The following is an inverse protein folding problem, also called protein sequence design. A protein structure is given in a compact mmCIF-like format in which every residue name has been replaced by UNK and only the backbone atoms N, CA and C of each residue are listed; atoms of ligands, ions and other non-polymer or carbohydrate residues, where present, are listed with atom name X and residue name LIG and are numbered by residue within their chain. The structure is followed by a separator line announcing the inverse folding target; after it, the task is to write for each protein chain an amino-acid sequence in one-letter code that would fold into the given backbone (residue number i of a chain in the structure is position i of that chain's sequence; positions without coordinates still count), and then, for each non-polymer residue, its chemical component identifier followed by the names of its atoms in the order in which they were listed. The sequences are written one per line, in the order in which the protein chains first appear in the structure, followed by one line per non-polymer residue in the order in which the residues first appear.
data_IF_094893668232
#
_entry.id   IF_094893668232
#
_cell.length_a   1.000
_cell.length_b   1.000
_cell.length_c   1.000
_cell.angle_alpha   90.00
_cell.angle_beta   90.00
_cell.angle_gamma   90.00
#
_symmetry.space_group_name_H-M   'P 1'
#
loop_
_entity.id
_entity.type
_entity.pdbx_description
1 polymer ?
#
# COMPACT_ATOMS: atom_id res chain seq x y z
N UNK A 1 47.15 10.31 -87.50
CA UNK A 1 48.72 10.80 -87.94
C UNK A 1 48.54 10.85 -89.71
N UNK A 2 48.04 11.47 -90.52
CA UNK A 2 48.07 11.19 -92.10
C UNK A 2 47.88 12.68 -92.27
N UNK A 3 48.70 13.59 -92.85
CA UNK A 3 50.08 14.35 -93.88
C UNK A 3 49.04 14.03 -95.11
N UNK A 4 48.86 15.38 -95.02
CA UNK A 4 49.35 16.87 -96.34
C UNK A 4 49.45 16.59 -97.71
N UNK A 5 49.30 17.63 -97.96
CA UNK A 5 49.43 17.79 -99.58
C UNK A 5 49.10 19.18 -100.14
N UNK A 6 50.26 19.96 -100.28
CA UNK A 6 50.49 21.64 -100.22
C UNK A 6 50.67 22.05 -102.32
N UNK A 7 49.96 22.83 -102.64
CA UNK A 7 50.82 23.58 -103.35
C UNK A 7 50.34 24.41 -104.50
N UNK A 8 51.03 25.77 -104.15
CA UNK A 8 50.90 27.37 -105.19
C UNK A 8 51.06 26.82 -106.81
N UNK A 9 50.51 27.71 -107.82
CA UNK A 9 51.19 27.89 -108.63
C UNK A 9 50.26 29.34 -109.82
N UNK A 10 51.46 30.20 -109.84
CA UNK A 10 52.24 31.70 -110.42
C UNK A 10 51.27 31.41 -112.12
N UNK A 11 51.55 33.32 -112.21
CA UNK A 11 50.89 34.09 -113.56
C UNK A 11 51.83 33.78 -114.60
N UNK A 12 51.12 33.39 -115.59
CA UNK A 12 51.55 33.99 -116.91
C UNK A 12 50.17 34.53 -117.59
N UNK A 13 50.94 35.80 -118.14
CA UNK A 13 50.37 36.43 -119.44
C UNK A 13 50.89 35.86 -120.54
N UNK A 14 49.73 35.36 -121.92
CA UNK A 14 50.34 35.18 -123.08
C UNK A 14 49.97 35.60 -123.72
N UNK A 15 50.16 36.72 -124.51
CA UNK A 15 50.22 37.04 -126.09
C UNK A 15 49.93 36.57 -127.51
N UNK A 16 49.96 37.44 -128.22
CA UNK A 16 50.11 37.02 -129.77
C UNK A 16 49.15 37.00 -130.78
N UNK A 17 48.22 37.73 -130.84
CA UNK A 17 47.62 38.79 -132.45
C UNK A 17 47.65 40.31 -131.88
N UNK A 18 48.04 41.19 -132.54
CA UNK A 18 48.68 41.44 -133.88
C UNK A 18 49.92 42.84 -134.05
N UNK A 19 51.37 42.38 -134.57
CA UNK A 19 51.34 43.64 -135.62
C UNK A 19 51.15 43.35 -136.58
N UNK A 20 50.48 44.55 -136.47
CA UNK A 20 50.74 45.26 -138.19
C UNK A 20 49.57 46.75 -138.17
N UNK A 21 50.34 47.63 -138.94
CA UNK A 21 49.88 48.69 -139.16
C UNK A 21 49.12 48.49 -140.66
N UNK A 22 47.61 48.67 -140.65
CA UNK A 22 47.11 48.43 -142.57
C UNK A 22 47.41 50.06 -142.74
N UNK A 23 48.43 50.49 -144.00
CA UNK A 23 48.29 51.39 -144.80
C UNK A 23 46.86 51.83 -144.74
N UNK A 24 46.81 52.95 -144.64
CA UNK A 24 45.49 53.78 -144.91
C UNK A 24 45.26 53.77 -146.73
N UNK A 25 43.83 54.10 -146.98
CA UNK A 25 43.89 54.16 -148.52
C UNK A 25 44.04 55.69 -147.95
N UNK A 26 44.37 56.69 -148.81
CA UNK A 26 44.14 58.01 -148.33
C UNK A 26 43.09 58.23 -149.46
N UNK A 27 42.35 58.62 -148.07
CA UNK A 27 40.32 58.81 -148.66
C UNK A 27 40.53 60.66 -148.54
N UNK A 28 39.84 61.22 -149.39
CA UNK A 28 39.78 62.85 -149.29
C UNK A 28 38.61 63.15 -148.22
N UNK A 29 39.72 63.55 -146.74
CA UNK A 29 38.86 63.97 -145.89
C UNK A 29 38.61 65.33 -145.74
N UNK A 30 36.88 65.37 -145.81
CA UNK A 30 36.33 66.24 -145.72
C UNK A 30 35.91 66.87 -144.63
N UNK A 31 36.12 67.98 -143.98
CA UNK A 31 35.65 68.73 -142.98
C UNK A 31 34.49 69.34 -142.94
N UNK A 32 33.18 69.00 -142.31
CA UNK A 32 31.64 69.82 -142.21
C UNK A 32 31.70 70.81 -140.81
N UNK A 33 30.41 71.48 -141.72
CA UNK A 33 29.92 72.45 -140.28
C UNK A 33 30.83 72.30 -138.77
N UNK A 34 31.40 73.61 -139.49
CA UNK A 34 32.56 73.63 -137.71
C UNK A 34 31.51 75.12 -136.96
N UNK A 35 31.39 74.64 -135.99
CA UNK A 35 30.56 75.77 -135.04
C UNK A 35 31.77 75.84 -134.14
N UNK A 36 31.50 77.54 -134.57
CA UNK A 36 32.62 77.93 -132.88
C UNK A 36 31.92 78.53 -131.82
N UNK A 37 31.98 78.18 -130.43
CA UNK A 37 31.58 78.86 -129.16
C UNK A 37 32.84 79.15 -128.77
N UNK A 38 32.81 80.29 -127.31
CA UNK A 38 33.81 81.04 -126.98
C UNK A 38 34.31 79.65 -125.90
N UNK A 39 33.85 78.85 -125.82
CA UNK A 39 34.63 77.63 -125.35
C UNK A 39 35.19 76.23 -126.24
N UNK A 40 35.05 76.94 -127.19
CA UNK A 40 35.33 75.65 -128.04
C UNK A 40 34.85 75.42 -129.84
N UNK A 41 36.13 74.61 -130.60
CA UNK A 41 35.60 74.16 -131.68
C UNK A 41 34.74 72.80 -131.58
N UNK A 42 33.44 72.88 -132.28
CA UNK A 42 32.96 71.86 -132.96
C UNK A 42 33.20 71.76 -134.32
N UNK A 43 33.44 70.73 -134.64
CA UNK A 43 33.72 69.99 -136.68
C UNK A 43 33.24 68.92 -136.60
N UNK A 44 33.04 68.04 -137.46
CA UNK A 44 32.66 67.07 -138.06
C UNK A 44 33.28 66.48 -138.61
N UNK A 45 34.47 65.70 -138.84
CA UNK A 45 35.25 64.75 -139.38
C UNK A 45 34.61 63.35 -139.94
N UNK A 46 34.60 63.75 -141.38
CA UNK A 46 34.07 62.28 -142.15
C UNK A 46 35.49 62.04 -143.06
N UNK A 47 35.45 60.89 -142.75
CA UNK A 47 36.88 59.70 -143.10
C UNK A 47 36.82 59.08 -144.11
N UNK A 48 35.21 59.12 -144.99
CA UNK A 48 35.09 58.82 -145.94
C UNK A 48 33.38 59.00 -146.59
N UNK A 49 33.17 59.18 -147.77
CA UNK A 49 31.70 59.19 -147.79
C UNK A 49 30.81 58.01 -147.69
N UNK A 50 29.44 58.09 -146.65
CA UNK A 50 29.33 56.92 -146.39
C UNK A 50 28.08 56.35 -147.43
N UNK A 51 28.10 54.88 -147.61
CA UNK A 51 28.04 54.42 -148.86
C UNK A 51 26.28 54.69 -149.38
N UNK A 52 25.52 55.05 -150.34
CA UNK A 52 24.37 55.80 -150.27
C UNK A 52 23.32 54.88 -150.75
N UNK A 53 22.87 54.01 -148.92
CA UNK A 53 21.09 53.21 -149.32
C UNK A 53 22.07 52.51 -147.96
N UNK A 54 21.68 53.01 -146.59
CA UNK A 54 21.76 52.23 -145.55
C UNK A 54 21.00 52.89 -144.56
N UNK A 55 19.73 52.90 -144.48
CA UNK A 55 18.45 53.54 -143.91
C UNK A 55 18.98 52.68 -141.76
N UNK A 56 19.43 53.61 -140.68
CA UNK A 56 19.51 52.95 -139.67
C UNK A 56 18.42 51.95 -139.86
N UNK A 57 19.20 50.60 -139.29
CA UNK A 57 17.84 49.67 -138.59
C UNK A 57 17.02 50.71 -137.31
N UNK A 58 15.74 50.94 -137.94
CA UNK A 58 14.57 51.52 -137.16
C UNK A 58 15.08 50.33 -135.72
N UNK A 59 15.59 50.97 -134.70
CA UNK A 59 15.32 50.53 -133.27
C UNK A 59 13.80 50.51 -133.30
N UNK A 60 13.27 48.70 -133.11
CA UNK A 60 11.54 48.99 -132.12
C UNK A 60 11.66 50.26 -131.54
N UNK A 61 11.11 50.80 -131.66
CA UNK A 61 10.17 51.71 -130.44
C UNK A 61 10.18 50.88 -129.72
N UNK A 62 10.78 50.72 -128.58
CA UNK A 62 10.27 50.77 -127.27
C UNK A 62 9.62 51.36 -127.34
N UNK A 63 8.12 51.34 -127.13
CA UNK A 63 7.09 52.03 -126.38
C UNK A 63 7.35 52.04 -125.35
N UNK A 64 7.29 53.54 -124.28
CA UNK A 64 8.24 53.71 -123.03
C UNK A 64 7.63 52.44 -122.07
N UNK A 65 8.29 51.27 -121.93
CA UNK A 65 8.09 50.47 -121.22
C UNK A 65 7.86 51.06 -119.50
N UNK A 66 6.13 51.16 -119.39
CA UNK A 66 5.62 51.83 -118.33
C UNK A 66 6.19 52.73 -116.80
N UNK A 67 6.32 53.79 -117.40
CA UNK A 67 7.75 54.14 -115.67
C UNK A 67 6.88 53.75 -114.84
N UNK A 68 7.79 52.75 -113.99
CA UNK A 68 7.22 52.49 -113.16
C UNK A 68 6.93 53.85 -112.09
N UNK A 69 6.09 53.58 -111.61
CA UNK A 69 5.26 54.37 -110.30
C UNK A 69 6.18 54.32 -109.13
N UNK A 70 6.25 56.16 -108.68
CA UNK A 70 6.40 55.89 -107.29
C UNK A 70 5.91 54.85 -106.14
N UNK A 71 4.47 54.62 -106.48
CA UNK A 71 3.99 53.61 -105.54
C UNK A 71 4.62 52.29 -106.28
N UNK A 72 4.77 52.06 -107.31
CA UNK A 72 5.32 50.74 -107.42
C UNK A 72 6.79 50.18 -106.92
N UNK A 73 7.22 51.56 -107.01
CA UNK A 73 8.44 51.53 -106.49
C UNK A 73 9.02 51.18 -104.98
N UNK A 74 7.87 51.91 -104.19
CA UNK A 74 8.29 51.58 -103.05
C UNK A 74 7.41 50.33 -102.67
N UNK A 75 6.11 49.81 -103.32
CA UNK A 75 6.01 48.61 -102.85
C UNK A 75 6.69 47.72 -103.47
N UNK A 76 7.70 47.49 -104.34
CA UNK A 76 9.12 46.61 -104.47
C UNK A 76 10.08 47.06 -103.17
N UNK A 77 10.17 48.47 -102.77
CA UNK A 77 10.97 48.47 -101.68
C UNK A 77 10.57 47.77 -100.05
N UNK A 78 9.61 47.70 -99.95
CA UNK A 78 8.52 47.13 -99.06
C UNK A 78 8.60 45.95 -98.88
N UNK A 79 8.15 44.98 -100.24
CA UNK A 79 8.16 44.05 -99.57
C UNK A 79 9.77 42.95 -99.83
N UNK A 80 10.68 43.86 -99.98
CA UNK A 80 12.52 43.35 -100.18
C UNK A 80 12.22 43.81 -98.55
N UNK A 81 11.67 44.63 -98.14
CA UNK A 81 12.03 44.61 -96.40
C UNK A 81 11.33 43.78 -95.59
N UNK A 82 10.24 43.25 -96.02
CA UNK A 82 9.40 42.22 -95.47
C UNK A 82 10.12 40.89 -95.59
N UNK A 83 10.69 40.53 -97.10
CA UNK A 83 11.60 39.22 -96.95
C UNK A 83 12.84 39.70 -96.50
N UNK A 84 13.14 40.44 -95.99
CA UNK A 84 14.68 40.33 -95.24
C UNK A 84 14.24 40.01 -93.75
N UNK A 85 12.76 40.79 -93.20
CA UNK A 85 12.08 40.87 -91.79
C UNK A 85 12.15 39.24 -91.27
N UNK A 86 11.02 38.94 -92.97
CA UNK A 86 10.89 37.22 -92.62
C UNK A 86 11.99 36.27 -92.59
N UNK A 87 12.83 36.53 -92.76
CA UNK A 87 14.37 35.66 -93.14
C UNK A 87 14.69 35.88 -91.56
N UNK A 88 14.74 37.49 -91.21
CA UNK A 88 15.53 37.52 -89.95
C UNK A 88 14.71 36.71 -88.48
N UNK A 89 13.48 37.02 -88.72
CA UNK A 89 12.40 36.43 -87.92
C UNK A 89 12.39 34.80 -88.06
N UNK A 90 12.82 34.05 -89.08
CA UNK A 90 12.58 32.76 -89.20
C UNK A 90 14.34 32.43 -88.84
N UNK A 91 15.37 32.83 -88.73
CA UNK A 91 16.43 32.87 -88.02
C UNK A 91 16.69 33.12 -86.62
N UNK A 92 16.01 33.97 -86.10
CA UNK A 92 16.02 34.41 -84.34
C UNK A 92 14.97 32.98 -84.19
N UNK A 93 13.91 32.75 -84.74
CA UNK A 93 13.09 31.59 -84.46
C UNK A 93 13.51 30.02 -84.13
N UNK A 94 14.61 29.59 -85.38
CA UNK A 94 15.11 28.59 -85.31
C UNK A 94 16.13 28.79 -84.00
N UNK A 95 16.82 30.42 -83.65
CA UNK A 95 17.85 29.98 -82.58
C UNK A 95 16.96 29.79 -81.53
N UNK A 96 15.75 30.62 -81.25
CA UNK A 96 15.10 30.38 -80.34
C UNK A 96 15.06 28.92 -79.78
N UNK A 97 14.53 28.52 -80.72
CA UNK A 97 14.04 26.74 -80.81
C UNK A 97 15.18 25.55 -80.08
N UNK A 98 16.53 25.98 -80.95
CA UNK A 98 17.65 25.87 -80.66
C UNK A 98 18.28 26.08 -78.86
N UNK A 99 18.19 26.67 -78.18
CA UNK A 99 18.20 27.39 -77.37
C UNK A 99 17.18 26.76 -76.27
N UNK A 100 16.03 26.88 -76.38
CA UNK A 100 14.94 26.24 -76.04
C UNK A 100 15.03 24.68 -75.50
N UNK A 101 15.62 23.65 -76.59
CA UNK A 101 16.22 22.33 -76.66
C UNK A 101 17.17 21.95 -75.77
N UNK A 102 18.36 22.72 -75.36
CA UNK A 102 19.37 23.25 -75.03
C UNK A 102 18.78 23.25 -73.27
N UNK A 103 17.72 24.57 -73.23
CA UNK A 103 17.31 24.29 -72.03
C UNK A 103 16.97 23.12 -71.35
N UNK A 104 16.15 22.69 -72.27
CA UNK A 104 15.13 20.96 -71.52
C UNK A 104 16.02 20.20 -71.33
N UNK A 105 17.14 19.59 -72.90
CA UNK A 105 18.02 18.96 -72.45
C UNK A 105 18.62 18.78 -70.86
N UNK A 106 19.21 20.22 -70.36
CA UNK A 106 19.84 20.65 -68.84
C UNK A 106 18.88 20.34 -67.91
N UNK A 107 17.45 20.66 -67.91
CA UNK A 107 16.43 20.66 -67.16
C UNK A 107 16.38 18.54 -66.89
N UNK A 108 16.44 18.09 -67.83
CA UNK A 108 15.66 16.85 -68.17
C UNK A 108 17.04 16.14 -66.95
N UNK A 109 18.40 16.61 -67.61
CA UNK A 109 20.23 15.77 -66.87
C UNK A 109 19.74 16.22 -65.65
N UNK A 110 19.42 17.47 -64.81
CA UNK A 110 19.34 17.75 -63.74
C UNK A 110 18.31 17.18 -62.92
N UNK A 111 17.06 17.24 -63.61
CA UNK A 111 15.84 16.18 -62.85
C UNK A 111 16.24 14.67 -62.68
N UNK A 112 17.39 13.77 -63.48
CA UNK A 112 17.44 12.89 -63.29
C UNK A 112 18.81 12.72 -62.33
N UNK A 113 19.37 13.26 -62.24
CA UNK A 113 20.61 13.59 -60.85
C UNK A 113 20.17 14.29 -59.97
N UNK A 114 19.25 14.76 -59.67
CA UNK A 114 18.14 15.28 -58.02
C UNK A 114 17.53 13.66 -58.21
N UNK A 115 17.16 13.07 -59.26
CA UNK A 115 16.15 11.79 -58.46
C UNK A 115 17.03 10.78 -58.28
N UNK A 116 18.64 10.49 -58.81
CA UNK A 116 19.21 9.68 -57.99
C UNK A 116 19.62 10.11 -56.98
N UNK A 117 20.12 11.11 -56.85
CA UNK A 117 20.68 11.71 -55.29
C UNK A 117 19.51 11.50 -54.39
N UNK A 118 18.28 11.57 -54.56
CA UNK A 118 16.81 11.27 -53.60
C UNK A 118 16.86 9.93 -53.15
N UNK A 119 16.63 9.37 -54.41
CA UNK A 119 16.24 7.74 -54.41
C UNK A 119 17.40 7.31 -53.71
N UNK A 120 18.47 7.11 -53.82
CA UNK A 120 20.05 6.84 -53.19
C UNK A 120 19.67 7.02 -51.88
N UNK A 121 19.58 8.53 -51.28
CA UNK A 121 19.17 9.00 -49.78
C UNK A 121 18.37 8.12 -49.25
N UNK A 122 17.29 8.30 -50.03
CA UNK A 122 16.21 7.59 -49.16
C UNK A 122 16.40 6.28 -49.19
N UNK A 123 17.09 5.48 -49.91
CA UNK A 123 17.20 3.97 -49.71
C UNK A 123 18.51 3.51 -48.39
N UNK A 124 19.38 4.76 -48.44
CA UNK A 124 20.18 4.33 -47.28
C UNK A 124 19.49 4.72 -46.44
N UNK A 125 18.81 6.13 -45.77
CA UNK A 125 17.66 6.21 -45.20
C UNK A 125 17.10 4.99 -44.36
N UNK A 126 16.26 4.39 -45.41
CA UNK A 126 15.47 3.29 -45.28
C UNK A 126 16.46 2.19 -44.55
N UNK A 127 17.38 2.19 -45.32
CA UNK A 127 18.36 0.73 -44.87
C UNK A 127 18.78 1.00 -43.16
N UNK A 128 19.33 2.47 -43.16
CA UNK A 128 19.61 2.83 -41.70
C UNK A 128 18.55 2.46 -40.30
N UNK A 129 17.38 3.10 -40.71
CA UNK A 129 15.98 3.24 -40.17
C UNK A 129 15.50 1.18 -40.14
N UNK A 130 15.96 0.53 -40.37
CA UNK A 130 15.46 -0.98 -40.61
C UNK A 130 16.40 -1.34 -39.63
N UNK A 131 17.55 -1.51 -39.50
CA UNK A 131 18.57 -1.58 -39.23
C UNK A 131 18.42 -1.24 -37.39
N UNK A 132 18.06 0.19 -37.31
CA UNK A 132 17.99 0.37 -35.97
C UNK A 132 16.42 -0.37 -35.31
N UNK A 133 15.30 -0.29 -36.09
CA UNK A 133 14.27 -0.73 -35.67
C UNK A 133 14.67 -2.55 -35.04
N UNK A 134 15.38 -2.91 -36.02
CA UNK A 134 15.84 -4.32 -35.68
C UNK A 134 16.12 -4.88 -34.45
N UNK A 135 17.71 -4.11 -34.21
CA UNK A 135 18.48 -3.78 -33.31
C UNK A 135 17.57 -3.34 -32.11
N UNK A 136 16.51 -2.27 -32.23
CA UNK A 136 15.28 -2.01 -30.86
C UNK A 136 14.77 -3.11 -30.36
N UNK A 137 13.92 -3.21 -31.79
CA UNK A 137 12.99 -4.73 -30.98
C UNK A 137 13.59 -5.82 -30.65
N UNK A 138 15.14 -6.08 -30.83
CA UNK A 138 15.52 -7.41 -30.02
C UNK A 138 15.82 -6.78 -29.11
N UNK A 139 16.60 -5.71 -28.36
CA UNK A 139 16.77 -5.11 -26.99
C UNK A 139 15.27 -4.67 -26.08
N UNK A 140 14.31 -4.81 -26.85
CA UNK A 140 12.91 -4.77 -26.56
C UNK A 140 12.63 -5.82 -25.77
N UNK A 141 12.54 -7.01 -26.87
CA UNK A 141 12.45 -8.48 -26.62
C UNK A 141 13.16 -8.71 -25.42
N UNK A 142 14.41 -8.99 -25.03
CA UNK A 142 15.33 -9.27 -24.53
C UNK A 142 15.01 -8.56 -22.54
N UNK A 143 14.64 -6.94 -22.85
CA UNK A 143 14.31 -6.21 -21.63
C UNK A 143 12.55 -6.56 -21.19
N UNK A 144 11.47 -6.98 -22.20
CA UNK A 144 10.44 -7.99 -21.83
C UNK A 144 11.14 -9.36 -20.59
N UNK A 145 11.65 -9.98 -21.50
CA UNK A 145 12.50 -11.31 -21.13
C UNK A 145 12.43 -11.34 -19.65
N UNK A 146 13.64 -10.10 -19.77
CA UNK A 146 14.41 -10.01 -18.19
C UNK A 146 13.24 -9.55 -17.19
N UNK A 147 12.32 -9.19 -17.63
CA UNK A 147 11.01 -8.31 -16.82
C UNK A 147 10.13 -9.59 -16.24
N UNK A 148 9.80 -9.87 -17.20
CA UNK A 148 8.92 -11.44 -16.95
C UNK A 148 9.49 -12.44 -16.13
N UNK A 149 11.32 -12.18 -15.56
CA UNK A 149 11.65 -13.17 -15.32
C UNK A 149 11.43 -12.92 -14.05
N UNK A 150 12.12 -11.67 -13.69
CA UNK A 150 12.48 -10.79 -12.04
C UNK A 150 10.64 -10.87 -11.31
N UNK A 151 9.66 -10.75 -12.38
CA UNK A 151 8.33 -10.94 -11.89
C UNK A 151 8.06 -12.09 -11.30
N UNK A 152 8.48 -13.04 -12.13
CA UNK A 152 8.20 -14.90 -11.93
C UNK A 152 9.32 -14.89 -10.21
N UNK A 153 10.44 -14.56 -10.27
CA UNK A 153 11.23 -14.84 -9.22
C UNK A 153 10.64 -13.94 -7.95
N UNK A 154 10.46 -12.55 -8.30
CA UNK A 154 9.73 -12.19 -7.08
C UNK A 154 8.19 -12.76 -6.31
N UNK A 155 7.39 -13.52 -7.16
CA UNK A 155 6.15 -14.66 -7.24
C UNK A 155 6.62 -15.55 -6.58
N UNK A 156 7.56 -15.99 -6.73
CA UNK A 156 8.12 -17.52 -6.26
C UNK A 156 8.79 -16.92 -5.07
N UNK A 157 9.59 -15.65 -4.48
CA UNK A 157 9.50 -15.27 -3.08
C UNK A 157 8.96 -14.67 -2.27
N UNK A 158 7.58 -14.66 -2.50
CA UNK A 158 6.61 -13.91 -1.77
C UNK A 158 5.80 -15.42 -1.48
N UNK A 159 5.70 -16.22 -2.71
CA UNK A 159 4.63 -17.71 -2.51
C UNK A 159 6.02 -18.21 -1.09
N UNK A 160 7.13 -18.38 -1.15
CA UNK A 160 7.54 -19.23 -0.42
C UNK A 160 7.54 -18.95 1.23
N UNK A 161 7.59 -17.13 1.29
CA UNK A 161 7.52 -16.32 2.07
C UNK A 161 6.79 -16.54 3.00
N UNK A 162 4.79 -16.58 2.24
CA UNK A 162 3.76 -17.38 2.34
C UNK A 162 3.61 -18.39 3.15
N UNK A 163 4.05 -19.27 2.79
CA UNK A 163 4.26 -20.55 2.96
C UNK A 163 4.67 -20.60 4.37
N UNK A 164 6.20 -19.80 4.31
CA UNK A 164 6.87 -20.06 5.94
C UNK A 164 5.91 -19.22 6.88
N UNK A 165 5.73 -18.29 6.83
CA UNK A 165 4.36 -17.81 7.85
C UNK A 165 3.23 -18.65 7.93
N UNK A 166 2.44 -19.18 6.84
CA UNK A 166 1.72 -19.95 7.26
C UNK A 166 2.00 -20.89 8.31
N UNK A 167 3.13 -22.07 8.03
CA UNK A 167 3.98 -23.07 8.37
C UNK A 167 3.87 -22.66 10.18
N UNK A 168 4.57 -21.17 10.28
CA UNK A 168 4.87 -21.05 11.67
C UNK A 168 3.68 -20.29 12.78
N UNK A 169 2.76 -19.70 12.22
CA UNK A 169 1.27 -19.53 12.58
C UNK A 169 0.28 -21.17 13.08
N UNK A 170 0.82 -21.56 12.31
CA UNK A 170 -0.02 -22.73 12.73
C UNK A 170 0.90 -24.00 13.49
N UNK A 171 2.33 -23.87 13.88
CA UNK A 171 2.97 -24.43 14.29
C UNK A 171 2.72 -23.22 16.12
N UNK A 172 2.65 -22.33 16.27
CA UNK A 172 2.50 -21.68 16.99
C UNK A 172 0.74 -21.61 18.00
N UNK A 173 0.09 -21.80 16.86
CA UNK A 173 -1.12 -22.16 17.54
C UNK A 173 -1.66 -23.51 17.81
N UNK A 174 -0.60 -24.38 17.31
CA UNK A 174 -0.80 -25.72 18.15
C UNK A 174 -0.17 -26.11 19.16
N UNK A 175 1.17 -24.81 19.06
CA UNK A 175 1.88 -24.63 20.79
C UNK A 175 1.11 -23.94 21.79
N UNK A 176 0.14 -22.91 21.60
CA UNK A 176 -0.16 -22.58 21.82
C UNK A 176 -1.84 -23.57 22.76
N UNK A 177 -1.91 -23.77 21.84
CA UNK A 177 -3.52 -24.70 22.34
C UNK A 177 -2.82 -25.82 23.64
N UNK A 178 -1.67 -26.85 22.72
CA UNK A 178 -1.27 -27.58 23.93
C UNK A 178 -1.04 -27.12 25.10
N UNK A 179 -0.36 -25.82 25.42
CA UNK A 179 -0.25 -25.04 26.40
C UNK A 179 -1.66 -25.40 27.40
N UNK A 180 -2.45 -24.30 26.51
CA UNK A 180 -3.60 -23.99 27.70
C UNK A 180 -4.05 -25.73 27.50
N UNK A 181 -4.35 -26.77 26.80
CA UNK A 181 -4.39 -28.03 26.97
C UNK A 181 -4.20 -28.39 28.76
N UNK A 182 -2.94 -28.35 28.40
CA UNK A 182 -1.97 -28.99 29.95
C UNK A 182 -2.14 -27.92 31.28
N UNK A 183 -2.12 -26.32 31.05
CA UNK A 183 -2.79 -25.75 32.04
C UNK A 183 -4.09 -25.66 32.37
N UNK A 184 -5.30 -26.12 31.79
CA UNK A 184 -6.47 -26.88 32.11
C UNK A 184 -6.33 -27.90 32.89
N UNK A 185 -5.92 -29.02 31.99
CA UNK A 185 -5.53 -30.52 32.97
C UNK A 185 -4.99 -30.31 34.35
N UNK A 186 -3.92 -29.06 34.28
CA UNK A 186 -3.40 -29.58 36.04
C UNK A 186 -4.25 -28.50 36.72
N UNK A 187 -4.95 -27.45 36.46
CA UNK A 187 -5.73 -26.62 37.01
C UNK A 187 -7.33 -27.33 37.83
N UNK A 188 -7.62 -28.40 36.96
CA UNK A 188 -8.84 -29.61 37.15
C UNK A 188 -8.41 -30.31 38.27
N UNK A 189 -6.74 -30.96 38.03
CA UNK A 189 -6.68 -32.08 39.16
C UNK A 189 -6.19 -30.69 40.09
N UNK A 190 -5.52 -29.83 40.42
CA UNK A 190 -5.75 -28.84 41.74
C UNK A 190 -6.73 -28.35 42.10
N UNK A 191 -8.21 -28.47 41.40
CA UNK A 191 -9.38 -28.10 41.86
C UNK A 191 -9.98 -29.55 42.52
N UNK A 192 -10.22 -30.09 42.22
CA UNK A 192 -9.87 -31.96 42.98
C UNK A 192 -9.22 -32.06 44.40
N UNK A 193 -8.16 -31.75 44.32
CA UNK A 193 -7.28 -32.11 45.62
C UNK A 193 -7.36 -30.52 46.48
N UNK A 194 -8.08 -29.41 46.67
CA UNK A 194 -8.45 -28.37 46.93
C UNK A 194 -9.81 -29.37 47.57
N UNK A 195 -11.22 -29.25 46.08
CA UNK A 195 -12.29 -30.18 47.18
C UNK A 195 -11.83 -31.24 47.76
N UNK A 196 -11.21 -32.22 48.12
CA UNK A 196 -10.29 -33.20 48.74
C UNK A 196 -10.23 -32.45 50.34
N UNK A 197 -9.68 -31.89 50.23
CA UNK A 197 -8.68 -31.27 50.89
C UNK A 197 -9.68 -30.44 52.10
N UNK A 198 -10.75 -29.55 51.51
CA UNK A 198 -12.19 -28.93 52.12
C UNK A 198 -12.87 -30.17 52.56
N UNK A 199 -13.33 -31.65 52.27
CA UNK A 199 -14.08 -32.40 52.72
C UNK A 199 -13.40 -33.04 53.78
N UNK A 200 -12.02 -33.12 53.68
CA UNK A 200 -11.40 -34.53 55.42
C UNK A 200 -11.22 -32.50 55.99
N UNK A 201 -11.42 -31.63 55.98
CA UNK A 201 -11.57 -30.27 56.62
C UNK A 201 -13.02 -30.45 57.28
N UNK A 202 -13.97 -30.41 56.41
CA UNK A 202 -15.21 -30.38 57.01
C UNK A 202 -15.61 -31.89 57.83
N UNK A 203 -14.86 -32.87 57.67
CA UNK A 203 -14.84 -34.39 58.23
C UNK A 203 -14.46 -34.18 59.98
N UNK A 204 -12.86 -33.11 60.08
CA UNK A 204 -11.93 -33.63 61.22
C UNK A 204 -12.81 -32.31 61.86
N UNK A 205 -13.59 -30.99 61.63
CA UNK A 205 -14.69 -30.41 62.24
C UNK A 205 -15.71 -31.07 63.05
N UNK A 206 -16.42 -31.92 62.24
CA UNK A 206 -17.39 -32.65 62.25
C UNK A 206 -17.17 -33.54 63.56
N UNK A 207 -15.75 -34.15 63.37
CA UNK A 207 -15.54 -35.20 64.27
C UNK A 207 -15.31 -34.77 65.56
N UNK A 208 -14.72 -33.41 65.63
CA UNK A 208 -14.33 -32.56 67.17
C UNK A 208 -15.52 -31.99 67.95
N UNK A 209 -16.39 -31.77 67.00
CA UNK A 209 -17.60 -31.26 66.97
C UNK A 209 -18.13 -32.54 68.37
N UNK A 210 -18.32 -33.50 67.48
CA UNK A 210 -19.04 -34.49 68.34
C UNK A 210 -18.21 -34.94 69.61
N UNK A 211 -16.35 -34.94 69.26
CA UNK A 211 -15.72 -34.86 70.36
C UNK A 211 -16.56 -34.52 71.53
N UNK A 212 -16.10 -32.70 71.33
CA UNK A 212 -16.83 -31.95 72.37
C UNK A 212 -17.98 -32.55 72.89
N UNK A 213 -18.78 -32.80 72.29
CA UNK A 213 -20.65 -32.76 72.60
C UNK A 213 -20.37 -34.16 73.79
N UNK A 214 -19.76 -35.06 73.29
CA UNK A 214 -19.61 -36.75 74.24
C UNK A 214 -18.98 -35.97 75.65
N UNK A 215 -17.88 -35.30 75.35
CA UNK A 215 -16.90 -34.64 76.40
C UNK A 215 -17.87 -33.96 77.73
N UNK A 216 -18.74 -33.21 76.74
CA UNK A 216 -19.48 -31.94 77.90
C UNK A 216 -20.92 -33.29 78.30
N UNK A 217 -21.40 -34.19 77.18
CA UNK A 217 -22.37 -34.74 78.22
C UNK A 217 -21.88 -36.16 79.32
N UNK A 218 -20.46 -36.32 78.91
CA UNK A 218 -19.72 -37.35 79.99
C UNK A 218 -19.67 -36.15 81.22
N UNK A 219 -18.90 -35.02 81.57
CA UNK A 219 -19.21 -34.41 82.52
C UNK A 219 -19.96 -33.87 83.14
N UNK A 220 -21.59 -33.64 82.10
CA UNK A 220 -22.31 -33.46 83.20
C UNK A 220 -23.21 -34.88 83.88
N UNK A 221 -22.46 -35.98 82.96
CA UNK A 221 -23.41 -37.27 84.25
C UNK A 221 -22.77 -37.66 84.95
N UNK A 222 -21.49 -37.16 84.86
CA UNK A 222 -20.53 -36.65 86.45
C UNK A 222 -21.11 -36.35 87.39
N UNK A 223 -20.94 -34.72 86.93
CA UNK A 223 -21.68 -33.40 87.73
C UNK A 223 -22.80 -34.08 88.41
N UNK A 224 -23.82 -34.57 87.67
CA UNK A 224 -25.52 -34.93 88.36
C UNK A 224 -24.90 -36.09 89.11
N UNK A 225 -23.56 -37.50 88.67
CA UNK A 225 -23.59 -38.35 89.75
C UNK A 225 -23.15 -37.46 90.96
N UNK A 226 -22.22 -36.96 91.35
CA UNK A 226 -21.57 -36.35 92.31
C UNK A 226 -22.86 -35.52 93.38
N UNK A 227 -24.11 -34.38 92.68
CA UNK A 227 -24.70 -33.86 93.27
C UNK A 227 -25.48 -35.01 94.04
N UNK A 228 -26.13 -36.41 92.86
CA UNK A 228 -26.95 -37.26 93.49
C UNK A 228 -26.12 -38.05 95.34
N UNK A 229 -24.61 -38.08 95.01
CA UNK A 229 -24.12 -38.67 96.03
C UNK A 229 -24.15 -37.80 97.04
N UNK A 230 -23.97 -36.26 97.04
CA UNK A 230 -23.47 -35.38 97.84
C UNK A 230 -25.36 -34.98 98.55
N UNK A 231 -26.09 -35.21 97.66
CA UNK A 231 -27.65 -35.81 98.16
C UNK A 231 -28.07 -36.79 99.06
N UNK A 232 -27.56 -37.47 98.57
CA UNK A 232 -27.79 -39.06 99.78
C UNK A 232 -26.96 -38.94 100.74
N UNK A 233 -25.74 -38.65 100.89
CA UNK A 233 -25.08 -38.26 101.73
C UNK A 233 -25.44 -36.99 103.05
N UNK A 234 -26.10 -35.77 102.40
CA UNK A 234 -26.76 -34.89 103.50
C UNK A 234 -28.05 -35.49 103.62
N UNK A 235 -28.67 -36.48 103.19
CA UNK A 235 -30.35 -37.18 103.53
C UNK A 235 -29.88 -38.04 104.86
N UNK A 236 -28.48 -38.96 104.54
CA UNK A 236 -27.99 -39.61 105.71
C UNK A 236 -27.36 -38.79 107.06
N UNK A 237 -26.82 -37.87 106.58
CA UNK A 237 -26.52 -37.31 107.58
C UNK A 237 -27.65 -36.52 108.29
N UNK A 238 -28.72 -35.98 108.33
CA UNK A 238 -29.84 -35.44 108.25
C UNK A 238 -31.20 -36.44 109.29
N UNK A 239 -30.85 -38.06 108.73
CA UNK A 239 -31.02 -38.85 109.40
C UNK A 239 -30.67 -39.14 110.45
N UNK A 240 -29.32 -38.98 110.65
CA UNK A 240 -28.37 -39.18 111.94
C UNK A 240 -28.70 -37.81 112.87
N UNK A 241 -28.74 -36.78 112.31
CA UNK A 241 -29.02 -35.44 113.07
C UNK A 241 -30.53 -35.71 113.92
N UNK A 242 -31.12 -36.26 113.19
CA UNK A 242 -32.86 -36.57 113.84
C UNK A 242 -32.93 -37.89 114.67
N UNK A 243 -32.38 -38.90 114.56
CA UNK A 243 -32.05 -39.70 115.47
C UNK A 243 -31.39 -39.80 116.99
N UNK A 244 -30.12 -38.76 116.57
CA UNK A 244 -29.52 -38.31 117.75
C UNK A 244 -30.80 -37.36 118.19
N UNK A 245 -31.32 -36.13 118.13
CA UNK A 245 -32.26 -35.52 119.13
C UNK A 245 -33.44 -36.16 119.08
N UNK A 246 -34.04 -37.01 118.56
CA UNK A 246 -35.35 -37.78 119.26
C UNK A 246 -34.48 -38.50 120.26
N UNK A 247 -33.16 -39.41 120.62
CA UNK A 247 -32.55 -40.00 121.58
C UNK A 247 -32.23 -38.85 122.66
N UNK A 248 -31.77 -37.55 122.27
CA UNK A 248 -31.90 -36.84 123.62
C UNK A 248 -33.59 -36.14 123.75
N UNK A 249 -34.33 -36.01 123.17
CA UNK A 249 -35.71 -36.03 123.85
C UNK A 249 -36.13 -36.96 124.41
N UNK A 250 -35.65 -38.53 124.15
CA UNK A 250 -36.15 -39.66 125.51
C UNK A 250 -35.20 -39.29 126.07
N UNK A 251 -34.38 -39.39 126.19
CA UNK A 251 -33.12 -38.68 127.22
C UNK A 251 -33.93 -38.14 128.54
N UNK A 252 -33.68 -36.25 127.43
CA UNK A 252 -34.75 -35.67 128.31
C UNK A 252 -35.90 -36.22 129.55
N UNK A 253 -36.73 -36.50 128.56
CA UNK A 253 -38.07 -37.33 129.03
C UNK A 253 -38.25 -38.10 130.38
N UNK A 254 -37.13 -39.06 129.98
CA UNK A 254 -36.47 -40.02 130.96
C UNK A 254 -36.37 -39.50 132.20
N UNK A 255 -35.18 -38.49 131.89
CA UNK A 255 -34.65 -37.49 133.48
C UNK A 255 -35.79 -36.61 134.04
N UNK A 256 -36.45 -35.89 133.54
CA UNK A 256 -37.64 -35.45 133.84
C UNK A 256 -38.48 -36.49 134.28
N UNK A 257 -38.94 -37.39 133.89
CA UNK A 257 -39.40 -38.36 134.77
C UNK A 257 -39.18 -39.26 136.19
N UNK A 258 -37.46 -39.48 136.13
CA UNK A 258 -36.65 -40.15 137.21
C UNK A 258 -36.51 -38.75 138.24
N UNK A 259 -36.43 -37.67 137.79
CA UNK A 259 -36.50 -36.09 139.25
C UNK A 259 -37.61 -36.17 139.45
N UNK A 260 -38.99 -35.85 138.97
CA UNK A 260 -40.45 -36.23 139.72
C UNK A 260 -40.35 -37.50 139.98
N UNK A 261 -40.10 -38.57 139.63
CA UNK A 261 -40.01 -39.77 140.59
C UNK A 261 -39.04 -39.47 142.26
N UNK A 262 -38.33 -39.41 141.66
CA UNK A 262 -37.52 -38.85 143.27
C UNK A 262 -38.15 -37.92 143.99
N UNK A 263 -38.26 -36.99 143.31
CA UNK A 263 -39.62 -35.78 144.08
C UNK A 263 -40.44 -36.23 144.71
N UNK A 264 -40.95 -37.62 143.49
CA UNK A 264 -42.55 -38.12 144.67
C UNK A 264 -42.24 -38.50 145.98
N UNK A 265 -40.88 -39.53 145.97
CA UNK A 265 -40.58 -40.61 146.66
C UNK A 265 -40.04 -39.49 148.11
N UNK A 266 -39.47 -38.63 147.82
CA UNK A 266 -38.32 -37.07 148.39
C UNK A 266 -39.98 -36.93 149.56
N UNK A 267 -40.60 -36.92 148.70
CA UNK A 267 -42.04 -36.12 149.48
C UNK A 267 -43.07 -36.88 150.41
N UNK A 268 -43.18 -38.33 149.70
CA UNK A 268 -43.65 -39.66 150.51
C UNK A 268 -42.71 -39.56 151.70
N UNK A 269 -41.87 -39.57 151.82
CA UNK A 269 -40.43 -40.15 152.98
C UNK A 269 -40.70 -38.95 153.49
N UNK A 270 -41.02 -37.99 153.63
CA UNK A 270 -41.33 -36.94 154.38
C UNK A 270 -42.44 -36.51 155.19
N UNK A 271 -43.53 -36.96 154.19
CA UNK A 271 -44.97 -37.22 154.50
C UNK A 271 -44.67 -38.79 155.56
N UNK A 272 -44.24 -39.58 155.59
CA UNK A 272 -43.98 -40.39 156.23
C UNK A 272 -43.25 -40.48 157.94
N UNK A 273 -42.53 -39.56 157.23
CA UNK A 273 -41.38 -38.98 158.67
C UNK A 273 -42.36 -38.17 159.44
N UNK A 274 -42.63 -37.20 158.59
CA UNK A 274 -44.17 -36.17 159.52
C UNK A 274 -44.98 -36.72 160.69
N UNK A 275 -45.45 -38.03 159.87
CA UNK A 275 -46.42 -38.70 160.59
C UNK A 275 -45.89 -39.64 161.45
N UNK A 276 -44.42 -39.90 161.69
CA UNK A 276 -43.69 -41.07 162.57
C UNK A 276 -43.53 -39.90 163.83
N UNK A 277 -43.37 -38.79 163.26
CA UNK A 277 -43.03 -37.79 164.44
C UNK A 277 -44.01 -37.36 165.04
N UNK A 278 -45.54 -37.24 164.14
CA UNK A 278 -47.04 -36.61 164.91
C UNK A 278 -46.92 -37.79 166.22
N UNK A 279 -46.73 -38.97 165.52
CA UNK A 279 -47.43 -40.66 166.12
C UNK A 279 -46.24 -40.71 167.65
N UNK A 280 -45.06 -40.12 167.79
CA UNK A 280 -43.94 -40.33 168.42
C UNK A 280 -44.58 -39.00 169.52
N UNK A 281 -44.74 -37.61 169.01
CA UNK A 281 -45.21 -36.19 169.67
C UNK A 281 -46.70 -37.19 170.60
N UNK A 282 -47.30 -37.84 169.89
CA UNK A 282 -48.44 -38.28 170.49
C UNK A 282 -48.50 -39.20 171.68
N UNK A 283 -47.70 -40.20 171.34
CA UNK A 283 -47.35 -41.44 172.24
C UNK A 283 -46.28 -40.62 173.81
N UNK A 284 -45.68 -39.47 173.27
CA UNK A 284 -45.25 -38.87 174.37
C UNK A 284 -46.03 -38.17 175.63
N UNK A 285 -47.03 -37.16 174.47
CA UNK A 285 -48.41 -36.53 175.02
C UNK A 285 -49.13 -37.67 175.92
N UNK A 286 -49.58 -39.03 175.50
CA UNK A 286 -49.69 -39.97 175.92
C UNK A 286 -49.19 -40.16 177.57
N UNK A 287 -47.91 -40.46 177.40
CA UNK A 287 -47.15 -41.04 178.53
C UNK A 287 -46.93 -39.91 179.19
N UNK A 288 -46.98 -38.35 178.73
CA UNK A 288 -47.01 -37.45 179.77
C UNK A 288 -48.58 -37.17 181.17
N UNK A 289 -49.33 -37.26 180.03
CA UNK A 289 -50.84 -37.28 180.67
C UNK A 289 -50.83 -38.76 181.64
N UNK A 290 -50.24 -40.02 181.59
CA UNK A 290 -50.45 -41.06 182.18
C UNK A 290 -49.40 -40.70 183.51
N UNK A 291 -48.70 -39.85 183.56
CA UNK A 291 -47.78 -39.64 184.48
C UNK A 291 -48.26 -38.64 185.17
N UNK A 292 -48.49 -37.59 184.79
CA UNK A 292 -49.60 -36.26 185.64
C UNK A 292 -51.21 -37.13 186.30
N UNK A 293 -51.55 -37.99 185.66
CA UNK A 293 -52.67 -38.79 186.31
C UNK A 293 -52.24 -39.65 187.63
N UNK A 294 -50.36 -39.67 187.72
CA UNK A 294 -50.60 -41.12 188.83
C UNK A 294 -49.75 -39.65 190.23
N UNK A 295 -49.71 -38.52 189.96
CA UNK A 295 -49.20 -37.73 190.76
C UNK A 295 -50.13 -37.26 191.92
N UNK A 296 -51.91 -37.38 191.42
CA UNK A 296 -52.82 -36.81 192.00
C UNK A 296 -53.82 -37.96 193.03
N UNK A 297 -53.29 -39.12 193.15
CA UNK A 297 -54.01 -39.66 193.81
C UNK A 297 -53.19 -39.92 195.32
N UNK A 298 -54.48 -39.64 196.54
CA UNK A 298 -54.22 -39.68 197.98
C UNK A 298 -53.93 -41.36 198.59
N UNK A 299 -53.19 -41.25 199.59
CA UNK A 299 -52.77 -42.33 199.94
C UNK A 299 -54.08 -43.55 200.70
N UNK A 300 -53.77 -45.01 200.61
CA UNK A 300 -54.86 -45.66 201.41
C UNK A 300 -54.05 -46.14 203.07
N UNK A 301 -54.90 -45.97 203.80
CA UNK A 301 -54.68 -46.20 205.21
C UNK A 301 -54.60 -48.21 205.71
N UNK A 302 -54.65 -48.46 206.84
CA UNK A 302 -52.90 -48.63 207.24
C UNK A 302 -52.10 -49.70 206.72
#
# INVERSE_FOLDING_TARGET
MLIGLVRESVMQCFCHTCSRAPHLPVAPTEVRCQEKTRGGLRYEVILGEAEPKVQPPKKQQLSPKNSMSVQDIEEKLKAAEERRQLLESNKMAALSAKMSKIEEANRKRDEYNNQFITTTKEALDQKMGQHVEKREAIITDLKSKMKDHIENVEKTRLTLEQQTDEVRTAIEDKLKTASQQRDDNIKKMLERLKEHEEQVQKVREQNTQRLQQLDAAIQEKLGQARTRKEQIEQEQREKLRNHLNKSMEVKQFVEETVKARISGVAAFIEDKLATALLKREEQIRRKSDIAKKYVNMPPPFP
#
